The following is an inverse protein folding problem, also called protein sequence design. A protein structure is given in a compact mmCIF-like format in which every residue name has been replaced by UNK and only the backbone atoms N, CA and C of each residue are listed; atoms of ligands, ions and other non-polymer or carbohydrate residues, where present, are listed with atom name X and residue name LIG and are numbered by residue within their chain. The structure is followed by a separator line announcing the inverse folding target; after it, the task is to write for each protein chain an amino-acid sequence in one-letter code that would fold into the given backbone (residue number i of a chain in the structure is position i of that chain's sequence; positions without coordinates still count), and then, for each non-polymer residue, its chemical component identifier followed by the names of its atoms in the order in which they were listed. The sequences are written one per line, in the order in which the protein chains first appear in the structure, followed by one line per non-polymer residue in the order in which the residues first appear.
data_IF_570388116615
#
_entry.id   IF_570388116615
#
_cell.length_a   1.000
_cell.length_b   1.000
_cell.length_c   1.000
_cell.angle_alpha   90.00
_cell.angle_beta   90.00
_cell.angle_gamma   90.00
#
_symmetry.space_group_name_H-M   'P 1'
#
loop_
_entity.id
_entity.type
_entity.pdbx_description
1 polymer ?
#
# COMPACT_ATOMS: atom_id res chain seq x y z
N UNK A 1 3.47 16.88 -34.92
CA UNK A 1 2.15 16.35 -34.32
C UNK A 1 1.21 17.00 -34.84
N UNK A 2 -0.29 17.03 -35.19
CA UNK A 2 -1.26 17.45 -35.40
C UNK A 2 -1.45 18.33 -34.48
N UNK A 3 -1.88 20.02 -35.05
CA UNK A 3 -2.37 21.13 -33.59
C UNK A 3 -3.05 20.43 -32.85
N UNK A 4 -4.43 19.59 -33.60
CA UNK A 4 -5.78 19.05 -32.96
C UNK A 4 -5.37 18.38 -31.85
N UNK A 5 -4.32 17.56 -32.12
CA UNK A 5 -3.94 15.89 -31.28
C UNK A 5 -2.79 16.77 -29.96
N UNK A 6 -2.44 18.00 -30.23
CA UNK A 6 -1.75 18.59 -29.14
C UNK A 6 -2.66 19.42 -28.26
N UNK A 7 -4.22 19.87 -29.11
CA UNK A 7 -5.57 20.40 -27.91
C UNK A 7 -6.03 19.38 -27.51
N UNK A 8 -6.16 18.35 -27.90
CA UNK A 8 -6.63 16.81 -27.52
C UNK A 8 -5.92 16.35 -26.26
N UNK A 9 -5.01 16.52 -26.28
CA UNK A 9 -3.87 16.30 -25.41
C UNK A 9 -3.95 16.97 -23.62
N UNK A 10 -3.82 18.36 -24.12
CA UNK A 10 -3.93 19.02 -23.08
C UNK A 10 -5.58 19.21 -22.69
N UNK A 11 -6.86 18.88 -23.41
CA UNK A 11 -8.01 18.72 -23.22
C UNK A 11 -8.03 17.48 -22.53
N UNK A 12 -7.47 16.57 -22.53
CA UNK A 12 -7.24 15.15 -21.56
C UNK A 12 -6.62 15.64 -20.56
N UNK A 13 -5.84 16.14 -20.42
CA UNK A 13 -5.08 16.89 -19.07
C UNK A 13 -5.79 17.44 -18.09
N UNK A 14 -6.79 18.42 -18.84
CA UNK A 14 -7.41 19.34 -17.56
C UNK A 14 -8.89 18.14 -17.24
N UNK A 15 -9.52 17.68 -18.55
CA UNK A 15 -10.75 16.42 -17.84
C UNK A 15 -9.94 15.61 -16.93
N UNK A 16 -9.16 15.31 -16.71
CA UNK A 16 -8.44 14.21 -15.61
C UNK A 16 -8.96 15.43 -14.42
N UNK A 17 -8.24 16.59 -14.64
CA UNK A 17 -7.54 17.37 -13.70
C UNK A 17 -9.50 17.79 -12.61
N UNK A 18 -10.44 17.98 -13.91
CA UNK A 18 -11.78 18.29 -13.40
C UNK A 18 -12.28 17.21 -12.97
N UNK A 19 -11.82 15.87 -13.75
CA UNK A 19 -12.36 14.47 -12.65
C UNK A 19 -11.90 14.31 -11.71
N UNK A 20 -10.52 14.40 -11.17
CA UNK A 20 -9.38 14.73 -9.74
C UNK A 20 -10.38 15.36 -8.78
N UNK A 21 -11.11 16.89 -9.08
CA UNK A 21 -11.56 17.48 -8.21
C UNK A 21 -12.69 17.52 -8.01
N UNK A 22 -13.72 17.01 -8.59
CA UNK A 22 -14.79 16.71 -9.08
C UNK A 22 -15.19 15.08 -7.97
N UNK A 23 -14.16 14.45 -7.63
CA UNK A 23 -13.95 13.37 -7.02
C UNK A 23 -13.75 13.91 -5.76
N UNK A 24 -12.86 15.09 -5.64
CA UNK A 24 -12.61 15.46 -4.28
C UNK A 24 -13.27 15.83 -3.48
N UNK A 25 -14.76 16.95 -4.42
CA UNK A 25 -15.83 17.73 -4.08
C UNK A 25 -17.09 16.78 -3.24
N UNK A 26 -17.09 15.11 -4.10
CA UNK A 26 -18.08 14.64 -3.85
C UNK A 26 -17.57 13.66 -2.50
N UNK A 27 -16.74 13.23 -2.34
CA UNK A 27 -16.14 12.44 -1.23
C UNK A 27 -16.21 13.38 -0.26
N UNK A 28 -16.22 14.62 0.08
CA UNK A 28 -16.41 15.67 1.19
C UNK A 28 -18.30 15.38 2.09
N UNK A 29 -19.09 15.20 1.32
CA UNK A 29 -20.13 14.59 1.35
C UNK A 29 -20.11 13.56 2.61
N UNK A 30 -19.49 12.21 2.29
CA UNK A 30 -19.47 10.86 2.02
C UNK A 30 -18.88 11.07 3.49
N UNK A 31 -17.41 11.79 3.87
CA UNK A 31 -16.72 11.87 5.22
C UNK A 31 -17.64 12.34 6.27
N UNK A 32 -18.65 13.78 5.55
CA UNK A 32 -19.02 14.39 6.94
C UNK A 32 -19.91 12.90 7.27
N UNK A 33 -21.37 12.62 6.58
CA UNK A 33 -22.01 11.83 6.67
C UNK A 33 -21.73 10.47 7.13
N UNK A 34 -20.27 10.20 7.38
CA UNK A 34 -19.78 9.07 8.27
C UNK A 34 -19.70 9.40 9.45
N UNK A 35 -18.56 11.14 9.47
CA UNK A 35 -18.56 11.89 10.85
C UNK A 35 -19.81 11.89 11.88
N UNK A 36 -21.07 12.15 10.75
CA UNK A 36 -22.37 12.70 11.77
C UNK A 36 -22.89 10.89 12.37
N UNK A 37 -22.41 10.23 11.78
CA UNK A 37 -23.22 8.84 12.07
C UNK A 37 -22.67 7.97 13.15
N UNK A 38 -21.13 8.70 13.40
CA UNK A 38 -20.21 8.46 14.76
C UNK A 38 -20.96 9.21 15.86
N UNK A 39 -21.31 10.46 15.43
CA UNK A 39 -21.79 11.03 16.37
C UNK A 39 -23.16 11.00 17.12
N UNK A 40 -23.96 10.75 16.13
CA UNK A 40 -24.98 9.45 16.58
C UNK A 40 -25.25 8.73 17.53
N UNK A 41 -23.94 7.62 17.12
CA UNK A 41 -23.69 6.62 17.77
C UNK A 41 -23.61 7.15 19.36
N UNK A 42 -22.21 8.18 19.45
CA UNK A 42 -22.15 8.58 20.67
C UNK A 42 -23.19 9.17 21.51
N UNK A 43 -24.11 10.20 20.94
CA UNK A 43 -25.24 10.45 20.85
C UNK A 43 -26.73 9.39 21.74
N UNK A 44 -26.44 8.01 21.00
CA UNK A 44 -27.63 6.99 21.37
C UNK A 44 -26.82 6.77 22.78
N UNK A 45 -25.83 6.67 22.50
CA UNK A 45 -24.60 5.89 24.36
C UNK A 45 -25.70 6.75 25.27
N UNK A 46 -25.38 8.17 25.19
CA UNK A 46 -25.73 9.20 26.49
C UNK A 46 -26.92 9.10 26.40
N UNK A 47 -28.04 9.07 25.87
CA UNK A 47 -29.16 8.91 25.97
C UNK A 47 -29.88 8.10 26.29
N UNK A 48 -29.07 6.69 26.08
CA UNK A 48 -29.27 5.23 26.92
C UNK A 48 -28.81 5.33 28.77
N UNK A 49 -27.66 5.81 28.83
CA UNK A 49 -27.04 6.01 29.93
C UNK A 49 -28.07 7.36 31.30
N UNK A 50 -28.42 7.63 30.38
CA UNK A 50 -29.53 8.94 31.03
C UNK A 50 -30.58 8.19 31.29
N UNK A 51 -31.08 7.66 30.06
CA UNK A 51 -32.73 6.55 30.54
C UNK A 51 -32.19 5.90 31.66
N UNK A 52 -31.16 5.29 31.94
CA UNK A 52 -31.27 4.24 33.00
C UNK A 52 -30.48 4.70 34.10
N UNK A 53 -30.02 5.89 34.33
CA UNK A 53 -30.26 6.73 35.86
C UNK A 53 -31.84 7.39 35.62
N UNK A 54 -32.42 7.78 35.36
CA UNK A 54 -33.63 8.23 35.68
C UNK A 54 -34.50 6.90 35.78
N UNK A 55 -34.64 5.74 35.43
CA UNK A 55 -34.92 4.75 35.63
C UNK A 55 -34.87 4.27 37.09
N UNK A 56 -33.91 4.47 37.39
CA UNK A 56 -33.42 4.01 39.00
C UNK A 56 -33.71 5.41 40.11
N UNK A 57 -33.66 6.18 39.43
CA UNK A 57 -34.23 7.61 39.99
C UNK A 57 -35.63 7.44 40.43
N UNK A 58 -36.85 6.73 39.18
CA UNK A 58 -38.10 6.34 39.63
C UNK A 58 -38.13 5.19 40.99
N UNK A 59 -37.87 3.64 40.52
CA UNK A 59 -37.62 2.81 40.80
C UNK A 59 -36.97 3.30 42.98
N UNK A 60 -36.23 3.66 42.98
CA UNK A 60 -36.06 4.49 44.55
C UNK A 60 -36.89 5.50 45.08
N UNK A 61 -37.61 6.40 44.03
CA UNK A 61 -39.51 7.29 44.97
C UNK A 61 -40.46 6.20 45.05
N UNK A 62 -40.73 4.84 43.43
CA UNK A 62 -41.12 4.01 44.19
C UNK A 62 -40.90 2.81 45.70
N UNK A 63 -39.30 2.98 45.91
CA UNK A 63 -39.22 2.46 47.00
C UNK A 63 -39.20 3.31 48.12
N UNK A 64 -39.43 4.38 48.11
CA UNK A 64 -39.61 5.76 49.01
C UNK A 64 -41.05 5.95 49.87
N UNK A 65 -42.08 6.02 48.74
CA UNK A 65 -43.34 5.84 48.72
C UNK A 65 -43.79 4.05 49.52
N UNK A 66 -43.44 3.48 49.04
CA UNK A 66 -43.56 2.17 49.62
C UNK A 66 -43.04 2.10 51.23
N UNK A 67 -41.97 2.42 51.81
CA UNK A 67 -41.42 2.46 52.66
C UNK A 67 -42.68 3.86 53.55
N UNK A 68 -43.22 4.90 52.89
CA UNK A 68 -43.91 5.54 53.84
C UNK A 68 -44.53 5.01 53.87
N UNK A 69 -45.60 3.80 52.89
CA UNK A 69 -47.07 3.29 53.29
C UNK A 69 -46.72 2.71 54.54
N UNK A 70 -45.96 1.56 54.54
CA UNK A 70 -45.30 0.93 55.74
C UNK A 70 -45.38 1.39 56.96
N UNK A 71 -44.62 2.61 56.79
CA UNK A 71 -44.40 3.09 58.19
C UNK A 71 -45.61 3.33 58.80
N UNK A 72 -46.89 4.12 57.77
CA UNK A 72 -48.22 4.27 58.39
C UNK A 72 -48.96 3.12 58.59
N UNK A 73 -48.88 1.55 57.96
CA UNK A 73 -49.35 0.63 58.70
C UNK A 73 -49.03 0.10 60.02
N UNK A 74 -47.49 0.57 60.06
CA UNK A 74 -46.90 0.17 61.38
C UNK A 74 -48.04 0.83 62.17
N UNK A 75 -47.67 2.00 62.46
CA UNK A 75 -48.13 3.13 63.12
C UNK A 75 -49.66 2.58 63.61
N UNK A 76 -50.80 2.36 62.42
CA UNK A 76 -51.98 1.53 62.90
C UNK A 76 -52.09 0.69 63.03
N UNK A 77 -51.05 -0.26 62.99
CA UNK A 77 -51.05 -1.94 63.60
C UNK A 77 -50.64 -1.50 65.37
N UNK A 78 -49.96 -0.40 65.85
CA UNK A 78 -49.36 -0.23 67.11
C UNK A 78 -50.48 0.67 67.74
N UNK A 79 -51.43 1.43 67.39
CA UNK A 79 -52.79 1.97 67.98
C UNK A 79 -53.53 1.03 67.61
N UNK A 80 -53.73 0.60 67.05
CA UNK A 80 -54.60 -1.21 67.40
C UNK A 80 -54.40 -1.95 68.58
N UNK A 81 -53.09 -2.20 68.46
CA UNK A 81 -52.39 -3.15 69.30
C UNK A 81 -52.51 -2.82 70.75
N UNK A 82 -52.82 -1.40 70.84
CA UNK A 82 -53.24 -1.20 72.92
C UNK A 82 -54.87 -1.44 72.72
N UNK A 83 -55.56 -1.43 72.09
CA UNK A 83 -56.70 -1.38 71.89
C UNK A 83 -57.49 -3.06 72.23
N UNK A 84 -56.64 -4.27 72.28
CA UNK A 84 -56.79 -5.52 71.53
C UNK A 84 -57.03 -6.25 72.75
N UNK A 85 -58.22 -6.89 73.39
CA UNK A 85 -58.71 -7.55 74.41
C UNK A 85 -57.99 -8.93 74.50
N UNK A 86 -57.77 -9.57 73.49
CA UNK A 86 -57.40 -10.83 73.66
C UNK A 86 -55.91 -11.37 73.45
N UNK A 87 -55.17 -11.87 73.52
CA UNK A 87 -53.19 -12.21 73.82
C UNK A 87 -53.23 -12.78 72.33
N UNK A 88 -54.13 -13.64 71.23
CA UNK A 88 -53.59 -14.18 70.22
C UNK A 88 -53.39 -13.51 69.13
N UNK A 89 -55.16 -12.01 69.12
CA UNK A 89 -54.70 -10.68 68.36
C UNK A 89 -54.26 -9.89 68.39
N UNK A 90 -53.50 -9.51 69.49
CA UNK A 90 -51.93 -9.29 70.16
C UNK A 90 -50.54 -9.47 69.50
N UNK A 91 -51.24 -10.85 69.22
CA UNK A 91 -49.52 -11.74 68.66
C UNK A 91 -49.55 -11.81 67.30
N UNK A 92 -50.78 -11.39 66.72
CA UNK A 92 -51.37 -11.33 65.30
C UNK A 92 -50.19 -10.05 64.81
N UNK A 93 -51.02 -8.97 65.36
CA UNK A 93 -50.56 -7.59 64.95
C UNK A 93 -48.81 -7.08 65.37
N UNK A 94 -48.56 -8.25 66.67
CA UNK A 94 -47.32 -8.00 66.42
C UNK A 94 -46.08 -8.52 65.51
N UNK A 95 -46.85 -9.71 64.85
CA UNK A 95 -46.13 -10.71 63.60
C UNK A 95 -45.97 -9.48 62.37
N UNK A 96 -47.31 -8.77 62.38
CA UNK A 96 -47.80 -7.79 61.23
C UNK A 96 -46.58 -6.54 60.98
N UNK A 97 -46.70 -6.16 62.27
CA UNK A 97 -45.79 -5.00 62.84
C UNK A 97 -44.00 -5.83 62.38
N UNK A 98 -43.52 -6.29 62.59
CA UNK A 98 -42.80 -7.47 62.32
C UNK A 98 -42.29 -7.41 60.96
N UNK A 99 -43.16 -8.38 60.22
CA UNK A 99 -43.46 -8.31 58.97
C UNK A 99 -43.14 -6.99 58.14
N UNK A 100 -43.43 -5.80 58.49
CA UNK A 100 -43.21 -4.15 57.38
C UNK A 100 -42.31 -3.65 57.99
N UNK A 101 -41.63 -4.11 59.15
CA UNK A 101 -40.10 -3.89 59.32
C UNK A 101 -39.46 -4.34 59.21
N UNK A 102 -39.70 -5.97 58.42
CA UNK A 102 -38.66 -6.80 57.27
C UNK A 102 -38.69 -5.96 56.14
N UNK A 103 -40.11 -5.71 55.65
CA UNK A 103 -40.31 -4.95 54.39
C UNK A 103 -39.68 -3.29 53.79
N UNK A 104 -39.43 -2.78 55.22
CA UNK A 104 -38.61 -1.21 55.33
C UNK A 104 -37.67 -1.72 55.24
N UNK A 105 -37.14 -2.51 56.21
CA UNK A 105 -34.99 -2.95 55.69
C UNK A 105 -35.04 -3.15 54.37
N UNK A 106 -35.58 -4.22 53.97
CA UNK A 106 -35.28 -4.80 52.25
C UNK A 106 -35.63 -3.37 51.43
N UNK A 107 -36.53 -2.49 51.45
CA UNK A 107 -37.03 -1.29 50.70
C UNK A 107 -35.60 -0.25 50.82
N UNK A 108 -34.87 -0.21 52.52
CA UNK A 108 -33.60 0.65 52.51
C UNK A 108 -32.84 0.21 51.43
N UNK A 109 -32.43 -1.21 51.79
CA UNK A 109 -31.03 -2.29 50.88
C UNK A 109 -31.43 -1.64 49.40
N UNK A 110 -32.56 -2.25 49.17
CA UNK A 110 -32.86 -1.54 47.84
C UNK A 110 -32.51 0.05 47.24
N UNK A 111 -32.96 0.50 48.13
CA UNK A 111 -32.23 1.98 47.53
C UNK A 111 -30.96 2.68 47.65
N UNK A 112 -30.16 1.85 49.11
CA UNK A 112 -28.49 2.25 48.58
C UNK A 112 -28.36 1.43 47.42
N UNK A 113 -29.02 0.43 47.13
CA UNK A 113 -28.03 -0.45 45.65
C UNK A 113 -28.24 0.32 44.67
N UNK A 114 -29.36 1.06 44.74
CA UNK A 114 -29.64 2.14 43.64
C UNK A 114 -29.14 3.49 43.68
N UNK A 115 -28.80 3.93 45.23
CA UNK A 115 -27.57 4.91 44.87
C UNK A 115 -26.43 4.63 44.67
N UNK A 116 -25.87 3.69 45.04
CA UNK A 116 -24.34 3.03 44.48
C UNK A 116 -24.62 3.26 43.06
N UNK A 117 -25.39 2.70 42.38
CA UNK A 117 -25.89 2.35 40.97
C UNK A 117 -26.02 3.63 40.44
N UNK A 118 -26.94 4.86 40.60
CA UNK A 118 -27.02 6.11 40.22
C UNK A 118 -25.42 7.20 40.10
N UNK A 119 -24.97 6.47 41.07
CA UNK A 119 -23.36 7.00 41.12
C UNK A 119 -22.53 6.98 40.20
N UNK A 120 -22.59 5.70 40.30
CA UNK A 120 -21.85 4.91 38.85
C UNK A 120 -22.39 5.40 37.22
N UNK A 121 -23.36 4.97 37.18
CA UNK A 121 -24.16 6.41 35.86
C UNK A 121 -24.38 7.10 35.90
N UNK A 122 -24.37 8.12 36.58
CA UNK A 122 -24.19 9.73 37.06
C UNK A 122 -22.29 9.71 36.50
N UNK A 123 -21.48 9.33 37.10
CA UNK A 123 -20.38 9.27 36.45
C UNK A 123 -19.92 8.99 34.29
N UNK A 124 -20.78 7.82 34.26
CA UNK A 124 -20.93 7.28 32.92
C UNK A 124 -21.49 8.45 32.16
N UNK A 125 -22.53 8.93 32.33
CA UNK A 125 -23.08 10.30 31.80
C UNK A 125 -22.02 11.35 31.39
N UNK A 126 -21.63 12.07 32.61
CA UNK A 126 -20.49 12.87 32.66
C UNK A 126 -20.04 12.48 31.73
N UNK A 127 -18.74 11.51 31.87
CA UNK A 127 -17.87 11.09 30.85
C UNK A 127 -18.52 10.69 29.51
N UNK A 128 -19.69 10.10 29.02
CA UNK A 128 -19.90 10.22 27.70
C UNK A 128 -20.52 12.00 27.02
N UNK A 129 -20.93 12.75 27.95
CA UNK A 129 -21.26 14.01 27.93
C UNK A 129 -19.64 15.01 27.66
N UNK A 130 -18.55 14.79 27.84
CA UNK A 130 -17.39 15.38 27.64
C UNK A 130 -17.15 15.04 26.43
N UNK A 131 -16.56 13.20 26.10
CA UNK A 131 -16.41 12.63 25.26
C UNK A 131 -17.43 13.24 24.19
N UNK A 132 -18.61 13.34 23.67
CA UNK A 132 -19.77 13.92 23.28
C UNK A 132 -19.17 14.83 22.48
N UNK A 133 -19.07 16.20 23.93
CA UNK A 133 -18.72 17.49 23.47
C UNK A 133 -17.00 17.66 22.41
N UNK A 134 -16.39 16.84 23.14
CA UNK A 134 -15.01 16.44 22.40
C UNK A 134 -15.23 16.38 21.06
N UNK A 135 -15.63 15.54 20.94
CA UNK A 135 -16.13 15.02 19.43
C UNK A 135 -17.10 16.03 18.66
N UNK A 136 -17.93 16.42 18.82
CA UNK A 136 -18.57 17.86 18.48
C UNK A 136 -17.71 18.62 18.28
N UNK A 137 -16.54 19.02 18.98
CA UNK A 137 -15.73 19.96 18.69
C UNK A 137 -15.11 19.98 17.66
N UNK A 138 -14.18 18.84 17.10
CA UNK A 138 -13.05 18.17 16.51
C UNK A 138 -14.21 18.23 15.18
N UNK A 139 -15.12 17.80 15.62
CA UNK A 139 -16.12 17.66 14.07
C UNK A 139 -16.27 18.78 13.48
N UNK A 140 -16.86 19.57 14.34
CA UNK A 140 -17.38 20.82 13.20
C UNK A 140 -16.12 21.55 13.17
N UNK A 141 -14.62 21.50 13.50
CA UNK A 141 -13.91 21.98 12.74
C UNK A 141 -13.09 21.47 11.83
N UNK A 142 -13.18 19.92 11.48
CA UNK A 142 -13.01 19.34 10.24
C UNK A 142 -14.22 19.72 9.51
N UNK A 143 -15.52 19.81 9.67
CA UNK A 143 -16.47 20.02 8.57
C UNK A 143 -16.08 21.52 7.88
N UNK A 144 -16.19 22.78 8.95
CA UNK A 144 -15.57 24.10 8.44
C UNK A 144 -14.27 23.66 7.62
N UNK A 145 -13.13 23.26 7.86
CA UNK A 145 -11.63 23.41 6.92
C UNK A 145 -12.63 22.63 5.61
N UNK A 146 -13.35 21.47 5.75
CA UNK A 146 -13.46 20.81 4.54
C UNK A 146 -14.32 21.55 3.46
N UNK A 147 -15.49 22.60 4.60
CA UNK A 147 -16.12 23.41 3.45
C UNK A 147 -15.64 24.33 2.50
N UNK A 148 -14.51 24.87 3.44
CA UNK A 148 -13.23 25.75 2.86
C UNK A 148 -12.73 25.30 1.71
N UNK A 149 -12.11 24.26 1.88
CA UNK A 149 -11.38 23.52 0.66
C UNK A 149 -12.15 22.96 -0.16
N UNK A 150 -13.52 23.00 -0.27
CA UNK A 150 -14.13 22.28 -1.45
C UNK A 150 -14.49 23.66 -2.03
N UNK A 151 -14.84 24.50 -1.61
CA UNK A 151 -15.01 26.18 -2.08
C UNK A 151 -13.96 26.73 -2.88
N UNK A 152 -12.52 26.29 -2.36
CA UNK A 152 -11.34 26.35 -3.12
C UNK A 152 -11.55 25.26 -4.48
N UNK A 153 -11.96 24.31 -3.98
CA UNK A 153 -11.84 23.49 -5.45
C UNK A 153 -12.82 23.76 -6.55
N UNK A 154 -13.98 24.36 -5.92
CA UNK A 154 -15.52 24.29 -6.54
C UNK A 154 -15.08 25.80 -7.94
N UNK A 155 -13.82 26.37 -6.83
CA UNK A 155 -13.68 27.80 -7.72
C UNK A 155 -12.52 27.64 -8.94
N UNK A 156 -11.52 26.50 -8.59
CA UNK A 156 -10.90 25.76 -9.59
C UNK A 156 -11.37 24.98 -10.19
N UNK A 157 -12.51 24.31 -10.34
CA UNK A 157 -12.99 23.51 -10.95
C UNK A 157 -13.67 24.55 -12.54
N UNK A 158 -14.37 25.58 -11.62
CA UNK A 158 -14.49 27.00 -12.49
C UNK A 158 -13.45 27.47 -13.68
N UNK A 159 -12.42 27.68 -12.89
CA UNK A 159 -11.37 28.13 -14.43
C UNK A 159 -10.99 26.91 -15.15
N UNK A 160 -10.87 25.50 -14.43
CA UNK A 160 -10.53 24.10 -15.17
C UNK A 160 -11.53 24.08 -16.44
N UNK A 161 -13.18 24.60 -16.21
CA UNK A 161 -14.35 24.51 -17.01
C UNK A 161 -13.58 25.28 -18.10
N UNK A 162 -13.48 26.49 -17.47
CA UNK A 162 -13.19 27.98 -18.91
C UNK A 162 -11.72 27.31 -20.03
N UNK A 163 -10.58 26.88 -19.22
CA UNK A 163 -9.57 26.52 -19.65
C UNK A 163 -10.13 25.24 -20.59
N UNK A 164 -10.85 24.48 -20.59
CA UNK A 164 -11.48 23.59 -20.85
C UNK A 164 -12.52 23.99 -22.57
N UNK A 165 -13.30 24.75 -22.52
CA UNK A 165 -14.10 25.54 -23.26
C UNK A 165 -12.99 26.27 -24.52
N UNK A 166 -12.12 27.09 -24.01
CA UNK A 166 -11.32 27.60 -24.38
C UNK A 166 -10.39 26.47 -25.28
N UNK A 167 -9.62 25.38 -25.19
CA UNK A 167 -9.57 24.55 -25.74
C UNK A 167 -10.62 23.13 -26.73
N UNK A 168 -11.19 23.35 -26.16
CA UNK A 168 -12.41 22.90 -27.24
C UNK A 168 -12.61 23.89 -28.57
N UNK A 169 -12.89 25.36 -28.42
CA UNK A 169 -13.08 25.92 -29.73
C UNK A 169 -11.09 25.70 -31.02
N UNK A 170 -10.18 25.16 -30.48
CA UNK A 170 -9.29 24.91 -31.39
C UNK A 170 -9.82 23.41 -31.99
N UNK A 171 -10.43 22.30 -31.69
CA UNK A 171 -11.08 21.04 -32.48
C UNK A 171 -11.81 21.21 -32.86
N UNK A 172 -11.62 20.36 -34.14
CA UNK A 172 -12.78 19.89 -35.10
C UNK A 172 -13.75 19.24 -34.18
N UNK A 173 -14.93 19.71 -34.68
CA UNK A 173 -16.47 19.15 -34.19
C UNK A 173 -16.56 17.50 -33.99
N UNK A 174 -16.15 17.20 -35.12
CA UNK A 174 -16.02 15.45 -35.31
C UNK A 174 -15.30 15.03 -34.24
N UNK A 175 -14.14 15.36 -34.45
CA UNK A 175 -12.83 14.85 -34.02
C UNK A 175 -12.97 14.81 -31.94
N UNK A 176 -13.98 16.09 -31.43
CA UNK A 176 -14.42 16.32 -30.44
C UNK A 176 -15.45 14.92 -29.81
N UNK A 177 -16.55 15.21 -30.69
CA UNK A 177 -17.87 13.94 -30.35
C UNK A 177 -17.07 12.29 -30.42
N UNK A 178 -15.90 12.19 -31.53
CA UNK A 178 -15.48 11.17 -30.63
C UNK A 178 -14.79 10.77 -29.72
N UNK A 179 -13.78 12.08 -29.11
CA UNK A 179 -12.96 11.82 -28.58
C UNK A 179 -13.84 11.56 -26.83
N UNK A 180 -15.11 12.80 -26.65
CA UNK A 180 -16.05 13.29 -25.96
C UNK A 180 -17.08 11.53 -25.51
N UNK A 181 -17.43 10.64 -26.51
CA UNK A 181 -17.88 9.46 -26.35
C UNK A 181 -16.89 8.23 -26.01
N UNK A 182 -15.32 8.25 -26.45
CA UNK A 182 -14.84 7.61 -25.35
C UNK A 182 -14.52 7.71 -24.60
N UNK A 183 -13.91 9.27 -24.38
CA UNK A 183 -13.26 9.23 -22.80
C UNK A 183 -14.48 9.06 -22.02
N UNK A 184 -15.98 9.08 -21.91
CA UNK A 184 -16.41 8.61 -21.63
C UNK A 184 -16.97 7.90 -20.49
N UNK A 185 -16.75 6.59 -21.83
CA UNK A 185 -16.98 5.05 -21.34
C UNK A 185 -15.69 4.33 -20.89
N UNK A 186 -14.57 4.87 -21.30
CA UNK A 186 -12.85 4.15 -21.39
C UNK A 186 -12.26 5.32 -19.99
N UNK A 187 -12.49 6.53 -19.72
CA UNK A 187 -12.13 7.22 -19.00
C UNK A 187 -10.62 8.36 -19.26
N UNK A 188 -10.64 7.64 -20.67
CA UNK A 188 -9.19 8.56 -21.61
C UNK A 188 -9.92 8.46 -23.26
N UNK A 189 -9.91 9.82 -23.86
CA UNK A 189 -10.07 9.43 -25.12
C UNK A 189 -9.15 9.34 -26.21
N UNK A 190 -8.11 9.72 -25.55
CA UNK A 190 -6.40 9.59 -26.42
C UNK A 190 -5.17 8.95 -25.86
N UNK A 191 -4.54 8.05 -26.61
CA UNK A 191 -3.46 7.15 -26.69
C UNK A 191 -2.46 7.17 -26.80
N UNK A 192 -0.99 6.70 -26.02
CA UNK A 192 0.06 6.87 -26.94
C UNK A 192 0.68 5.91 -27.52
N UNK A 193 1.15 5.52 -28.40
CA UNK A 193 1.41 4.54 -29.29
C UNK A 193 3.42 4.39 -28.85
N UNK A 194 3.58 3.25 -28.56
CA UNK A 194 4.47 2.73 -27.54
C UNK A 194 5.29 1.61 -28.17
N UNK A 195 5.89 1.08 -29.41
CA UNK A 195 6.77 -0.37 -28.83
C UNK A 195 5.26 -0.93 -30.16
N UNK A 196 4.94 -0.53 -31.09
CA UNK A 196 3.71 -1.08 -31.79
C UNK A 196 2.33 -1.25 -31.49
N UNK A 197 2.35 -0.55 -30.23
CA UNK A 197 1.36 -1.06 -28.82
C UNK A 197 0.39 0.21 -28.45
N UNK A 198 -0.55 -0.07 -29.09
CA UNK A 198 -2.07 1.19 -27.82
C UNK A 198 -1.36 0.99 -26.57
N UNK A 199 -0.96 2.43 -25.64
CA UNK A 199 -0.54 2.44 -24.22
C UNK A 199 -1.91 2.23 -23.73
N UNK A 200 -3.10 2.51 -24.35
CA UNK A 200 -4.44 2.72 -23.28
C UNK A 200 -5.69 1.40 -23.16
N UNK A 201 -4.91 0.36 -24.32
CA UNK A 201 -5.48 -1.00 -24.29
C UNK A 201 -4.37 -2.02 -24.66
N UNK A 202 -3.32 -1.64 -24.67
CA UNK A 202 -2.08 -2.80 -24.69
C UNK A 202 -2.38 -3.63 -25.88
N UNK A 203 -2.75 -3.08 -26.88
CA UNK A 203 -3.03 -4.07 -27.75
C UNK A 203 -1.91 -3.74 -29.09
N UNK A 204 -1.55 -4.89 -29.81
CA UNK A 204 -0.45 -4.71 -30.40
C UNK A 204 -1.01 -4.06 -31.69
N UNK A 205 -0.74 -3.31 -32.45
CA UNK A 205 -1.03 -2.47 -33.57
C UNK A 205 -1.00 -3.32 -35.15
N UNK A 206 -1.40 -3.14 -35.91
CA UNK A 206 -0.68 -3.61 -37.53
C UNK A 206 0.23 -2.52 -37.85
N UNK A 207 1.47 -3.07 -38.30
CA UNK A 207 2.46 -2.30 -38.70
C UNK A 207 2.08 -1.02 -39.83
N UNK A 208 0.84 -1.07 -40.56
CA UNK A 208 0.43 -0.43 -41.46
C UNK A 208 -0.21 0.95 -40.43
N UNK A 209 -0.86 0.57 -39.45
CA UNK A 209 -1.46 2.04 -38.32
C UNK A 209 -0.25 2.62 -37.45
N UNK A 210 0.49 1.49 -37.27
CA UNK A 210 1.41 2.12 -36.53
C UNK A 210 1.99 3.50 -37.51
N UNK A 211 3.13 2.90 -38.51
CA UNK A 211 3.08 3.24 -39.19
C UNK A 211 2.46 4.96 -39.84
N UNK A 212 1.02 4.74 -40.27
CA UNK A 212 -0.14 6.47 -40.46
C UNK A 212 0.10 7.30 -38.80
N UNK A 213 0.42 6.56 -37.98
CA UNK A 213 0.13 7.01 -36.89
C UNK A 213 1.64 7.76 -36.02
N UNK A 214 2.70 7.10 -36.62
CA UNK A 214 3.81 8.00 -36.80
C UNK A 214 4.35 9.14 -37.97
N UNK A 215 3.81 8.66 -38.74
CA UNK A 215 3.36 9.90 -39.78
C UNK A 215 3.00 11.23 -39.79
N UNK A 216 1.61 11.27 -38.63
CA UNK A 216 1.12 12.33 -38.33
C UNK A 216 0.55 12.97 -38.15
N UNK A 217 -0.20 12.74 -40.39
CA UNK A 217 -0.90 13.33 -41.24
C UNK A 217 -2.03 13.49 -41.08
N UNK A 218 -2.37 11.97 -40.75
CA UNK A 218 -3.93 12.10 -40.30
C UNK A 218 -4.56 11.82 -38.95
N UNK A 219 -6.07 12.00 -38.33
CA UNK A 219 -5.81 11.47 -36.93
C UNK A 219 -6.61 9.67 -37.18
N UNK A 220 -5.48 9.28 -36.85
CA UNK A 220 -5.89 7.45 -36.45
C UNK A 220 -6.86 7.18 -35.20
N UNK A 221 -7.25 5.96 -35.06
CA UNK A 221 -8.19 5.47 -34.39
C UNK A 221 -7.78 4.21 -33.49
N UNK A 222 -7.58 3.46 -32.50
CA UNK A 222 -7.22 2.27 -32.35
C UNK A 222 -8.77 1.15 -32.80
N UNK A 223 -8.60 -0.12 -33.74
CA UNK A 223 -9.27 -0.82 -33.92
C UNK A 223 -10.32 -1.62 -32.38
N UNK A 224 -9.15 -1.73 -31.49
CA UNK A 224 -9.72 -2.15 -30.35
C UNK A 224 -10.49 -1.61 -29.29
N UNK A 225 -10.09 -0.14 -29.18
CA UNK A 225 -10.82 0.11 -27.70
C UNK A 225 -11.11 1.94 -28.26
N UNK A 226 -11.19 2.70 -29.71
CA UNK A 226 -11.30 3.55 -30.53
C UNK A 226 -10.82 4.46 -29.92
N UNK A 227 -10.00 4.60 -28.82
CA UNK A 227 -9.50 6.02 -28.85
C UNK A 227 -8.26 6.73 -29.74
N UNK A 228 -8.23 7.86 -29.87
CA UNK A 228 -7.60 8.17 -30.87
C UNK A 228 -6.10 8.15 -30.40
N UNK A 229 -5.26 7.81 -31.62
CA UNK A 229 -3.87 7.30 -31.08
C UNK A 229 -2.52 8.78 -31.82
N UNK A 230 -1.70 8.56 -30.73
CA UNK A 230 -0.64 9.79 -30.82
C UNK A 230 1.00 9.61 -30.83
N UNK A 231 1.59 9.85 -31.50
CA UNK A 231 2.96 9.13 -31.06
C UNK A 231 3.68 10.40 -30.68
N UNK A 232 4.78 9.88 -29.72
CA UNK A 232 5.77 10.92 -29.46
C UNK A 232 7.24 10.39 -28.93
N UNK A 233 7.43 11.44 -30.28
CA UNK A 233 9.10 11.20 -30.76
C UNK A 233 9.93 11.16 -29.48
N UNK A 234 9.62 11.68 -28.71
CA UNK A 234 11.07 11.37 -27.22
C UNK A 234 10.99 10.37 -26.61
N UNK A 235 9.74 9.56 -26.78
CA UNK A 235 9.77 8.30 -25.72
C UNK A 235 10.43 7.71 -26.48
N UNK A 236 10.06 7.46 -27.77
CA UNK A 236 11.18 6.09 -28.74
C UNK A 236 12.68 6.47 -28.62
N UNK A 237 13.25 7.41 -28.75
CA UNK A 237 14.80 8.22 -28.19
C UNK A 237 15.38 7.66 -26.85
N UNK A 238 14.34 7.46 -25.46
CA UNK A 238 14.66 7.01 -24.58
C UNK A 238 15.10 5.18 -24.28
N UNK A 239 14.04 4.60 -25.31
CA UNK A 239 14.51 2.75 -25.44
C UNK A 239 15.64 2.73 -26.39
N UNK A 240 16.32 3.94 -26.80
CA UNK A 240 17.12 3.22 -27.90
C UNK A 240 18.67 3.74 -27.05
N UNK A 241 18.14 4.84 -25.65
CA UNK A 241 19.89 4.58 -25.15
C UNK A 241 20.17 3.23 -23.97
N UNK A 242 21.02 2.62 -24.50
CA UNK A 242 21.28 1.41 -23.59
C UNK A 242 21.60 1.88 -22.27
N UNK A 243 20.88 1.21 -21.80
CA UNK A 243 20.86 1.20 -19.64
C UNK A 243 22.35 1.68 -19.69
N UNK A 244 23.11 2.45 -19.28
CA UNK A 244 24.66 2.35 -19.02
C UNK A 244 24.89 2.51 -17.47
N UNK A 245 23.72 1.87 -16.32
CA UNK A 245 24.12 1.62 -15.47
C UNK A 245 24.26 0.48 -15.12
N UNK A 246 25.69 0.07 -15.57
CA UNK A 246 26.12 -1.78 -15.15
C UNK A 246 27.04 -1.73 -13.78
N UNK A 247 26.28 -2.67 -12.70
CA UNK A 247 26.96 -3.12 -11.81
C UNK A 247 28.14 -3.23 -11.35
N UNK A 248 29.37 -2.69 -10.95
CA UNK A 248 30.53 -3.05 -10.66
C UNK A 248 30.78 -4.57 -10.18
N UNK A 249 31.62 -4.86 -11.79
CA UNK A 249 32.11 -6.52 -10.66
C UNK A 249 33.19 -6.62 -9.63
N UNK A 250 32.15 -7.06 -8.26
CA UNK A 250 32.59 -7.04 -6.79
C UNK A 250 33.43 -8.41 -6.92
N UNK A 251 34.85 -8.58 -6.80
CA UNK A 251 35.85 -9.36 -6.20
C UNK A 251 35.05 -10.68 -5.29
N UNK A 252 34.41 -11.62 -5.57
CA UNK A 252 33.92 -12.66 -4.74
C UNK A 252 35.14 -12.34 -3.04
N UNK A 253 33.72 -12.43 -1.85
CA UNK A 253 34.71 -12.26 -0.76
C UNK A 253 35.14 -13.41 -0.17
N UNK A 254 36.23 -13.87 0.58
CA UNK A 254 37.04 -15.06 1.13
C UNK A 254 36.30 -16.24 1.45
N UNK A 255 34.63 -15.79 1.84
CA UNK A 255 34.01 -16.95 2.39
C UNK A 255 32.63 -17.46 1.13
N UNK A 256 33.31 -17.14 -0.26
CA UNK A 256 32.37 -17.41 -1.11
C UNK A 256 31.76 -18.67 -1.28
N UNK A 257 30.86 -19.29 -1.54
CA UNK A 257 30.41 -20.49 -2.02
C UNK A 257 30.82 -21.27 -3.08
N UNK A 258 30.96 -20.42 -4.03
CA UNK A 258 31.44 -20.62 -5.56
C UNK A 258 31.71 -19.75 -6.50
N UNK A 259 32.76 -19.86 -7.18
CA UNK A 259 33.51 -19.03 -7.86
C UNK A 259 33.54 -19.43 -9.73
N UNK A 260 33.16 -18.79 -10.91
CA UNK A 260 33.79 -18.90 -11.96
C UNK A 260 34.42 -17.98 -12.56
N UNK A 261 35.63 -18.69 -13.24
CA UNK A 261 36.29 -17.99 -14.25
C UNK A 261 36.36 -18.74 -15.40
N UNK A 262 37.21 -17.73 -16.10
CA UNK A 262 37.08 -18.16 -18.02
C UNK A 262 39.09 -18.02 -17.64
N UNK A 263 39.62 -19.51 -18.43
CA UNK A 263 40.95 -19.51 -19.04
C UNK A 263 41.14 -19.10 -20.81
N UNK A 264 41.97 -18.86 -21.48
CA UNK A 264 42.39 -18.56 -23.06
C UNK A 264 42.84 -20.15 -23.03
N UNK A 265 43.51 -20.59 -21.91
CA UNK A 265 44.55 -21.63 -22.38
C UNK A 265 44.02 -22.82 -21.34
N UNK A 266 43.84 -23.67 -21.07
CA UNK A 266 43.90 -25.21 -19.89
C UNK A 266 44.36 -26.15 -20.37
N UNK A 267 45.42 -27.19 -19.62
CA UNK A 267 46.12 -27.91 -19.80
C UNK A 267 46.27 -28.47 -21.95
N UNK A 268 46.19 -27.41 -22.73
CA UNK A 268 45.84 -27.88 -23.61
C UNK A 268 44.43 -28.00 -24.60
N UNK A 269 43.20 -28.02 -23.78
CA UNK A 269 41.86 -28.17 -24.17
C UNK A 269 41.69 -26.70 -24.83
N UNK A 270 42.66 -25.45 -25.14
CA UNK A 270 41.74 -24.27 -25.12
C UNK A 270 41.52 -23.38 -24.30
N UNK A 271 40.26 -23.14 -25.11
CA UNK A 271 39.19 -21.52 -23.53
C UNK A 271 38.28 -22.55 -23.09
N UNK A 272 38.18 -22.14 -21.99
CA UNK A 272 37.80 -22.96 -20.89
C UNK A 272 36.83 -22.31 -20.12
N UNK A 273 35.96 -22.20 -19.35
CA UNK A 273 34.95 -21.79 -17.99
C UNK A 273 35.07 -22.72 -16.73
N UNK A 274 35.52 -21.98 -15.92
CA UNK A 274 36.15 -22.90 -14.58
C UNK A 274 35.22 -23.07 -13.36
N UNK A 275 34.46 -23.54 -12.87
CA UNK A 275 33.51 -23.61 -12.19
C UNK A 275 34.48 -24.24 -10.49
N UNK A 276 34.28 -23.27 -9.71
CA UNK A 276 35.07 -23.74 -8.25
C UNK A 276 34.13 -23.35 -7.27
N UNK A 277 33.96 -24.67 -6.05
CA UNK A 277 32.50 -24.21 -5.58
C UNK A 277 33.07 -25.49 -4.08
N UNK A 278 33.03 -24.45 -2.82
CA UNK A 278 33.28 -24.71 -1.42
C UNK A 278 32.20 -25.67 -0.44
N UNK A 279 32.31 -27.11 -0.76
CA UNK A 279 31.10 -27.58 0.17
C UNK A 279 32.02 -28.60 1.14
N UNK A 280 31.11 -28.49 2.38
CA UNK A 280 31.35 -28.52 3.67
C UNK A 280 33.27 -29.50 4.18
N UNK A 281 34.36 -28.40 4.10
CA UNK A 281 35.18 -28.32 3.74
C UNK A 281 36.11 -28.75 3.04
N UNK A 282 35.75 -29.17 1.83
CA UNK A 282 36.47 -29.51 0.33
C UNK A 282 36.05 -28.54 -0.25
N UNK A 283 37.23 -28.30 -1.66
CA UNK A 283 37.02 -27.32 -3.09
C UNK A 283 36.56 -28.20 -3.67
N UNK A 284 35.88 -28.17 -4.97
CA UNK A 284 35.83 -28.94 -5.95
C UNK A 284 35.80 -28.00 -7.49
N UNK A 285 36.44 -28.48 -8.49
CA UNK A 285 36.84 -27.85 -9.48
C UNK A 285 35.56 -28.85 -10.86
N UNK A 286 35.26 -28.08 -11.38
CA UNK A 286 34.57 -28.57 -12.58
C UNK A 286 35.09 -27.51 -13.99
N UNK A 287 35.44 -28.32 -15.13
CA UNK A 287 36.70 -27.52 -16.45
C UNK A 287 34.99 -27.88 -17.59
N UNK A 288 34.22 -26.48 -18.30
CA UNK A 288 33.84 -26.57 -18.93
C UNK A 288 34.27 -26.08 -20.39
N UNK A 289 33.83 -26.64 -21.88
CA UNK A 289 34.68 -25.87 -23.02
C UNK A 289 33.54 -24.79 -23.05
N UNK A 290 34.29 -23.92 -23.57
CA UNK A 290 33.53 -22.49 -23.62
C UNK A 290 32.32 -22.68 -24.85
N UNK A 291 32.96 -23.24 -25.98
CA UNK A 291 31.87 -23.71 -27.19
C UNK A 291 30.64 -24.54 -27.41
N UNK A 292 30.92 -25.94 -26.55
CA UNK A 292 29.95 -26.70 -26.27
C UNK A 292 29.63 -26.67 -25.00
N UNK A 293 30.21 -26.42 -24.06
CA UNK A 293 29.95 -26.48 -22.46
C UNK A 293 29.58 -27.17 -22.11
N UNK A 294 30.22 -28.63 -22.42
CA UNK A 294 30.69 -30.11 -22.12
C UNK A 294 31.81 -29.84 -21.42
N UNK A 295 31.86 -30.60 -19.68
CA UNK A 295 33.05 -30.90 -18.93
C UNK A 295 33.82 -31.90 -19.17
N UNK A 296 34.71 -30.66 -19.44
CA UNK A 296 36.74 -31.42 -19.97
C UNK A 296 36.88 -32.05 -18.86
N UNK A 297 37.25 -33.15 -18.67
CA UNK A 297 37.99 -34.17 -17.82
C UNK A 297 37.15 -34.77 -16.73
N UNK A 298 37.91 -35.06 -15.38
CA UNK A 298 37.16 -35.07 -14.15
C UNK A 298 36.93 -34.08 -13.73
N UNK A 299 36.02 -34.26 -12.09
CA UNK A 299 35.72 -33.39 -11.35
C UNK A 299 36.63 -33.46 -10.10
N UNK A 300 37.56 -32.84 -10.17
CA UNK A 300 38.44 -32.54 -9.38
C UNK A 300 38.27 -32.15 -7.69
N UNK A 301 38.26 -32.80 -6.80
CA UNK A 301 38.27 -32.66 -5.59
C UNK A 301 39.53 -32.58 -4.32
N UNK A 302 39.48 -31.52 -3.75
CA UNK A 302 40.83 -31.35 -3.26
C UNK A 302 40.24 -30.84 -1.65
N UNK A 303 41.02 -30.52 -0.20
CA UNK A 303 40.77 -30.51 0.91
C UNK A 303 41.37 -29.11 1.01
N UNK A 304 39.70 -28.08 2.00
CA UNK A 304 39.66 -26.70 1.94
C UNK A 304 39.19 -26.00 1.19
N UNK A 305 39.47 -24.77 1.02
CA UNK A 305 38.83 -23.16 0.27
C UNK A 305 39.64 -23.77 -1.20
N UNK A 306 38.60 -23.27 -2.01
CA UNK A 306 38.94 -23.34 -3.44
C UNK A 306 40.44 -22.25 -3.77
N UNK A 307 40.14 -21.10 -3.21
CA UNK A 307 41.53 -20.55 -3.46
C UNK A 307 43.05 -20.91 -3.32
N UNK A 308 42.72 -21.97 -1.77
CA UNK A 308 43.99 -22.38 -1.43
C UNK A 308 44.27 -23.71 -2.49
N UNK A 309 43.21 -24.46 -2.60
CA UNK A 309 43.23 -25.67 -3.30
C UNK A 309 43.65 -25.79 -4.74
N UNK A 310 43.08 -24.98 -5.22
CA UNK A 310 43.32 -24.12 -6.56
C UNK A 310 43.98 -22.94 -7.37
N UNK A 311 45.28 -22.40 -6.59
CA UNK A 311 45.49 -21.47 -6.70
C UNK A 311 45.34 -21.72 -8.29
N UNK A 312 46.68 -22.79 -8.91
CA UNK A 312 47.06 -22.11 -10.35
C UNK A 312 45.62 -22.20 -11.04
N UNK A 313 44.65 -22.53 -10.95
CA UNK A 313 43.83 -22.11 -11.98
C UNK A 313 43.05 -20.45 -11.90
N UNK A 314 43.14 -19.91 -10.46
CA UNK A 314 42.92 -18.55 -10.36
C UNK A 314 43.87 -17.62 -11.14
N UNK A 315 45.05 -18.01 -10.59
CA UNK A 315 46.05 -17.03 -11.19
C UNK A 315 45.78 -16.65 -12.63
N UNK A 316 45.65 -15.29 -13.00
CA UNK A 316 45.88 -14.91 -14.33
C UNK A 316 44.54 -15.33 -15.17
N UNK A 317 43.61 -15.83 -14.32
CA UNK A 317 42.12 -16.20 -15.07
C UNK A 317 40.90 -14.64 -14.86
N UNK A 318 40.52 -14.37 -15.82
CA UNK A 318 39.48 -13.67 -16.00
C UNK A 318 37.85 -14.37 -15.14
N UNK A 319 37.50 -12.96 -14.05
CA UNK A 319 36.53 -13.75 -13.15
C UNK A 319 35.42 -13.29 -13.94
N UNK A 320 34.32 -14.18 -13.73
CA UNK A 320 32.65 -14.06 -14.67
C UNK A 320 31.87 -13.78 -13.00
N UNK A 321 30.65 -13.40 -13.33
CA UNK A 321 29.65 -13.34 -12.73
C UNK A 321 28.24 -14.16 -12.36
N UNK A 322 28.79 -15.36 -12.80
CA UNK A 322 27.87 -16.79 -12.82
C UNK A 322 28.01 -16.94 -11.20
N UNK A 323 26.49 -17.34 -10.46
CA UNK A 323 25.63 -17.42 -9.66
C UNK A 323 24.22 -18.23 -9.57
N UNK A 324 25.07 -19.91 -9.87
CA UNK A 324 23.51 -20.63 -9.73
C UNK A 324 23.90 -22.02 -8.64
N UNK A 325 22.94 -21.90 -7.93
CA UNK A 325 22.76 -22.75 -6.44
C UNK A 325 23.10 -24.05 -6.80
N UNK A 326 23.99 -25.04 -5.90
CA UNK A 326 24.76 -26.03 -5.86
C UNK A 326 23.31 -26.81 -6.67
N UNK A 327 22.30 -27.36 -6.03
CA UNK A 327 21.61 -27.88 -6.79
C UNK A 327 21.19 -27.65 -8.22
N UNK A 328 21.58 -26.29 -9.23
CA UNK A 328 21.61 -26.09 -10.26
C UNK A 328 22.79 -26.54 -11.20
N UNK A 329 23.79 -26.42 -10.21
CA UNK A 329 25.46 -26.99 -10.62
C UNK A 329 25.32 -28.59 -10.79
N UNK A 330 24.31 -29.05 -9.46
CA UNK A 330 24.18 -30.83 -9.91
C UNK A 330 23.55 -30.86 -11.33
N UNK A 331 22.83 -30.38 -11.26
CA UNK A 331 21.45 -30.82 -12.67
C UNK A 331 22.88 -30.42 -14.16
N UNK A 332 23.14 -29.73 -13.70
CA UNK A 332 24.12 -29.22 -15.10
C UNK A 332 25.33 -30.87 -15.42
N UNK A 333 25.87 -31.20 -14.21
CA UNK A 333 26.63 -32.59 -14.26
C UNK A 333 27.39 -32.36 -15.65
N UNK A 334 27.44 -32.94 -16.22
CA UNK A 334 27.99 -33.08 -17.57
C UNK A 334 28.54 -32.17 -18.44
N UNK A 335 27.25 -31.26 -18.78
CA UNK A 335 26.69 -30.22 -19.68
C UNK A 335 26.40 -29.06 -19.54
N UNK A 336 26.77 -28.15 -19.29
CA UNK A 336 26.07 -26.06 -19.24
C UNK A 336 24.50 -26.58 -20.17
N UNK A 337 23.61 -26.24 -19.70
CA UNK A 337 22.50 -25.71 -20.65
C UNK A 337 22.96 -24.53 -21.29
N UNK A 338 22.42 -24.07 -22.67
CA UNK A 338 22.46 -23.24 -23.16
C UNK A 338 22.88 -21.71 -22.71
N UNK A 339 21.37 -21.80 -22.02
CA UNK A 339 21.30 -20.21 -21.68
C UNK A 339 21.99 -19.82 -20.11
N UNK A 340 22.58 -20.99 -19.70
CA UNK A 340 23.63 -20.77 -19.07
C UNK A 340 25.16 -20.20 -19.61
N UNK A 341 25.56 -21.14 -21.10
CA UNK A 341 26.61 -20.55 -21.44
C UNK A 341 26.33 -19.42 -22.24
N UNK A 342 25.46 -19.31 -22.54
CA UNK A 342 24.94 -18.05 -23.52
C UNK A 342 25.58 -16.65 -21.90
N UNK A 343 24.86 -16.71 -21.09
CA UNK A 343 24.85 -16.09 -19.73
C UNK A 343 26.44 -16.03 -19.37
N UNK A 344 27.41 -16.89 -20.00
CA UNK A 344 28.60 -16.23 -19.55
C UNK A 344 30.09 -16.34 -20.49
N UNK A 345 29.73 -16.77 -21.86
CA UNK A 345 29.93 -15.93 -22.96
C UNK A 345 29.64 -14.48 -22.63
N UNK A 346 28.63 -13.84 -23.01
CA UNK A 346 28.14 -12.69 -22.82
C UNK A 346 28.86 -11.72 -21.52
N UNK A 347 29.31 -12.25 -20.46
CA UNK A 347 29.78 -12.23 -19.47
C UNK A 347 31.09 -12.21 -19.89
N UNK A 348 31.59 -12.92 -20.32
CA UNK A 348 33.06 -12.94 -20.83
C UNK A 348 33.21 -11.76 -21.64
N UNK A 349 32.54 -11.78 -22.79
CA UNK A 349 33.00 -10.33 -23.58
C UNK A 349 32.64 -9.21 -23.12
N UNK A 350 32.36 -8.93 -22.04
CA UNK A 350 32.06 -8.04 -21.11
C UNK A 350 33.55 -7.60 -19.90
N UNK A 351 33.64 -9.06 -19.41
CA UNK A 351 35.47 -9.10 -18.95
C UNK A 351 36.28 -8.17 -19.76
N UNK A 352 36.52 -8.72 -21.38
CA UNK A 352 37.14 -8.36 -22.60
C UNK A 352 36.70 -6.90 -22.28
N UNK A 353 35.75 -6.50 -22.84
CA UNK A 353 35.66 -4.86 -22.67
C UNK A 353 35.99 -3.97 -21.73
N UNK A 354 35.76 -4.54 -20.46
CA UNK A 354 36.61 -3.88 -19.40
C UNK A 354 37.69 -3.66 -19.31
N UNK A 355 38.48 -4.67 -19.37
CA UNK A 355 39.92 -4.93 -19.46
C UNK A 355 40.33 -3.82 -20.24
N UNK A 356 39.77 -3.77 -21.83
CA UNK A 356 40.56 -3.02 -23.07
C UNK A 356 40.56 -1.69 -22.55
N UNK A 357 38.84 -1.21 -21.98
CA UNK A 357 39.12 0.57 -21.35
C UNK A 357 39.87 0.75 -20.39
N UNK A 358 39.92 -0.25 -19.67
CA UNK A 358 40.84 0.00 -18.20
C UNK A 358 42.40 0.24 -18.48
N UNK A 359 43.02 0.30 -19.27
CA UNK A 359 44.53 0.15 -19.44
C UNK A 359 44.59 2.12 -20.06
N UNK A 360 43.77 2.52 -20.37
CA UNK A 360 43.77 4.10 -20.71
C UNK A 360 43.05 5.03 -20.11
N UNK A 361 43.72 4.97 -18.75
CA UNK A 361 44.03 6.22 -18.00
C UNK A 361 45.08 6.08 -16.91
N UNK A 362 46.32 6.72 -17.00
CA UNK A 362 47.18 7.32 -16.50
C UNK A 362 47.86 8.34 -16.62
N UNK A 363 47.43 9.08 -17.41
CA UNK A 363 48.18 10.52 -17.44
C UNK A 363 48.38 11.54 -16.05
N UNK A 364 49.78 11.58 -16.49
CA UNK A 364 50.23 12.69 -14.98
C UNK A 364 50.04 13.47 -14.84
N UNK A 365 49.46 14.22 -13.82
CA UNK A 365 49.32 15.54 -13.48
C UNK A 365 50.48 16.28 -12.93
N UNK A 366 50.39 17.67 -14.20
CA UNK A 366 51.52 18.53 -13.49
C UNK A 366 51.56 19.25 -11.85
N UNK A 367 52.50 19.28 -11.38
CA UNK A 367 52.59 19.82 -10.59
C UNK A 367 52.76 21.25 -11.00
N UNK A 368 52.02 22.37 -10.65
CA UNK A 368 52.03 23.46 -10.95
C UNK A 368 53.51 24.17 -10.05
N UNK A 369 54.32 24.64 -10.32
CA UNK A 369 55.11 24.88 -9.21
C UNK A 369 54.86 26.51 -8.60
N UNK A 370 54.45 26.21 -7.51
CA UNK A 370 54.54 27.73 -6.69
C UNK A 370 56.20 27.82 -6.43
N UNK A 371 56.71 29.05 -6.56
CA UNK A 371 57.47 29.95 -6.47
C UNK A 371 57.39 31.19 -6.35
N UNK A 372 57.80 32.04 -5.56
CA UNK A 372 58.39 33.22 -5.02
C UNK A 372 58.81 34.15 -6.51
#
# INVERSE_FOLDING_TARGET
MLPEIENLLKLQDVDKEIRRLQDEVAELPRRVSAIEARLAGTKAQLDKAQAALKTDEAARRKYEASITELRTKISKYRDQSLDVKTNEQYRALLHEIQFAEKEIAANEDKILELMVNADTRDKEVKAAQADLKAETAEIEQEKEQARQRTAEDEKLLAEWRGKRDQLRSGISENLLRHYERVSKFRGSGISEVRDHKCMGCQVMLRPQTYNEVRSGKETVVCDSCQRILYFNPKEELIDQIPSLHRPKRHHPKIDATQAWYYRAEFAGDGEVFLCLTNLRGQASRRVYDIHTGRLIGDILIREGDFRQAFPEDITGATRLNGNWSEHDLENFGTELPMVVLDSLNADLDLARHEASTGSHVKEPVPTGQAAS
#
